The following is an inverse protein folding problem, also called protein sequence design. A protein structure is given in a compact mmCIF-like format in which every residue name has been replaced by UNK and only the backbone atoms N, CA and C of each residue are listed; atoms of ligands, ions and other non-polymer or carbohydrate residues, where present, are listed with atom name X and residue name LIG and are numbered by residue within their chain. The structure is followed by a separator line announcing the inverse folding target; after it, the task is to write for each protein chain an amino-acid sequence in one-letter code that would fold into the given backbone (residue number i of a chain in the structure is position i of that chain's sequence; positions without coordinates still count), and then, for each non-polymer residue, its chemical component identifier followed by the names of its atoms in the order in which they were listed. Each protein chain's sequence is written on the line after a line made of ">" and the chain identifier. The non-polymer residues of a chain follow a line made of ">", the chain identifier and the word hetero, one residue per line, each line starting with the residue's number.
data_IF_894820639340
#
_entry.id   IF_894820639340
#
_cell.length_a   1.000
_cell.length_b   1.000
_cell.length_c   1.000
_cell.angle_alpha   90.00
_cell.angle_beta   90.00
_cell.angle_gamma   90.00
#
_symmetry.space_group_name_H-M   'P 1'
#
loop_
_entity.id
_entity.type
_entity.pdbx_description
1 polymer ?
#
# COMPACT_ATOMS: atom_id res chain seq x y z
N UNK A 1 -1.10 24.38 17.91
CA UNK A 1 -1.46 24.54 16.57
C UNK A 1 -1.85 23.06 16.56
N UNK A 2 -2.15 22.24 15.60
CA UNK A 2 -2.51 21.01 14.70
C UNK A 2 -1.76 21.15 14.03
N UNK A 3 0.22 20.39 14.26
CA UNK A 3 0.54 20.87 12.51
C UNK A 3 -0.08 19.81 11.00
N UNK A 4 0.41 20.34 10.31
CA UNK A 4 0.00 19.63 9.19
C UNK A 4 0.45 17.66 9.02
N UNK A 5 -0.37 16.96 8.85
CA UNK A 5 -0.19 15.82 8.99
C UNK A 5 0.99 15.12 7.80
N UNK A 6 1.36 13.87 8.07
CA UNK A 6 2.54 13.28 6.71
C UNK A 6 1.69 12.93 5.26
N UNK A 7 0.30 12.43 5.66
CA UNK A 7 -0.79 12.82 4.47
C UNK A 7 -0.40 14.36 3.82
N UNK A 8 -1.16 15.09 4.53
CA UNK A 8 -1.43 16.72 3.92
C UNK A 8 0.04 17.23 3.67
N UNK A 9 1.38 16.89 4.18
CA UNK A 9 2.43 17.12 3.36
C UNK A 9 2.53 16.37 2.16
N UNK A 10 2.52 15.19 1.91
CA UNK A 10 2.71 14.60 0.94
C UNK A 10 1.57 14.92 -0.38
N UNK A 11 0.11 15.06 0.09
CA UNK A 11 -0.80 15.92 -1.12
C UNK A 11 -0.37 17.25 -1.39
N UNK A 12 0.51 18.04 -0.46
CA UNK A 12 1.00 19.40 -0.76
C UNK A 12 2.23 19.11 -1.56
N UNK A 13 3.53 18.24 -1.42
CA UNK A 13 4.17 18.29 -2.49
C UNK A 13 3.67 17.61 -3.35
N UNK A 14 2.98 16.27 -3.90
CA UNK A 14 1.93 15.84 -5.04
C UNK A 14 1.65 16.94 -6.04
N UNK A 15 1.23 18.20 -5.36
CA UNK A 15 0.49 19.05 -6.11
C UNK A 15 1.78 19.72 -6.61
N UNK A 16 2.71 20.33 -5.69
CA UNK A 16 4.01 21.03 -6.19
C UNK A 16 4.58 20.68 -6.95
N UNK A 17 5.09 19.54 -7.40
CA UNK A 17 5.85 19.07 -8.16
C UNK A 17 4.72 17.78 -8.82
N UNK A 18 4.22 18.52 -10.10
CA UNK A 18 3.22 17.41 -11.17
C UNK A 18 4.11 16.90 -12.27
N UNK A 19 4.30 15.66 -12.34
CA UNK A 19 4.61 14.95 -13.62
C UNK A 19 3.91 15.32 -14.71
N UNK A 20 4.51 15.97 -15.79
CA UNK A 20 3.57 16.35 -16.71
C UNK A 20 3.39 15.49 -18.01
N UNK A 21 4.48 14.46 -17.92
CA UNK A 21 4.40 13.27 -18.72
C UNK A 21 3.65 12.43 -18.61
N UNK A 22 3.76 10.80 -19.72
CA UNK A 22 2.72 9.33 -18.91
C UNK A 22 3.77 9.18 -17.84
N UNK A 23 5.10 9.45 -17.72
CA UNK A 23 6.33 9.44 -16.67
C UNK A 23 7.16 10.00 -16.38
N UNK A 24 7.32 9.65 -14.77
CA UNK A 24 8.43 10.54 -14.26
C UNK A 24 9.76 10.57 -14.85
N UNK A 25 10.05 11.88 -15.06
CA UNK A 25 11.83 11.55 -15.42
C UNK A 25 12.46 11.72 -14.20
N UNK A 26 13.47 11.76 -14.55
CA UNK A 26 14.96 11.81 -13.61
C UNK A 26 14.96 12.97 -12.56
N UNK A 27 14.58 13.98 -13.45
CA UNK A 27 14.57 15.67 -12.72
C UNK A 27 12.80 15.89 -11.67
N UNK A 28 11.75 14.45 -12.33
CA UNK A 28 10.90 14.85 -11.42
C UNK A 28 11.40 13.84 -10.01
N UNK A 29 11.94 12.91 -10.35
CA UNK A 29 12.00 12.25 -9.14
C UNK A 29 13.19 12.76 -8.11
N UNK A 30 13.95 13.63 -8.23
CA UNK A 30 15.16 14.11 -7.76
C UNK A 30 14.07 15.48 -7.07
N UNK A 31 13.68 16.04 -7.42
CA UNK A 31 12.66 17.41 -7.08
C UNK A 31 11.57 16.41 -5.99
N UNK A 32 11.02 15.19 -6.43
CA UNK A 32 9.92 15.01 -5.00
C UNK A 32 10.53 14.53 -4.08
N UNK A 33 12.14 13.95 -4.11
CA UNK A 33 12.74 13.69 -3.37
C UNK A 33 13.21 13.95 -2.04
N UNK A 34 13.54 15.51 -2.74
CA UNK A 34 14.35 16.58 -2.29
C UNK A 34 13.53 17.10 -1.27
N UNK A 35 11.81 17.49 -1.75
CA UNK A 35 11.16 17.66 -0.61
C UNK A 35 10.42 17.29 0.40
N UNK A 36 10.32 16.03 -0.24
CA UNK A 36 10.22 14.50 0.63
C UNK A 36 11.56 14.49 2.19
N UNK A 37 12.73 14.56 1.77
CA UNK A 37 13.70 14.38 2.64
C UNK A 37 13.71 15.82 3.80
N UNK A 38 13.22 16.81 2.87
CA UNK A 38 13.24 18.32 3.77
C UNK A 38 11.91 18.15 4.70
N UNK A 39 10.97 17.52 4.36
CA UNK A 39 9.64 17.48 5.26
C UNK A 39 10.08 16.57 6.29
N UNK A 40 10.67 15.37 6.00
CA UNK A 40 11.37 14.16 6.85
C UNK A 40 12.10 15.36 8.25
N UNK A 41 13.24 15.46 7.85
CA UNK A 41 14.12 16.53 8.23
C UNK A 41 13.11 17.73 9.32
N UNK A 42 12.49 17.92 8.98
CA UNK A 42 11.41 19.41 9.36
C UNK A 42 10.75 18.84 10.40
N UNK A 43 10.51 17.43 10.50
CA UNK A 43 9.56 16.72 11.81
C UNK A 43 10.64 16.09 12.15
N UNK A 44 11.90 15.77 12.11
CA UNK A 44 12.88 15.17 13.03
C UNK A 44 12.59 13.56 13.21
N UNK A 45 11.69 13.51 11.55
CA UNK A 45 11.84 11.60 11.74
C UNK A 45 13.28 10.82 11.48
N UNK A 46 13.14 10.25 12.44
CA UNK A 46 14.16 8.80 12.35
C UNK A 46 14.57 8.19 11.33
N UNK A 47 15.91 8.03 10.77
CA UNK A 47 15.88 7.13 9.81
C UNK A 47 16.63 5.73 10.51
N UNK A 48 15.80 4.66 10.33
CA UNK A 48 16.31 3.41 10.69
C UNK A 48 16.43 2.46 9.71
N UNK A 49 16.59 1.26 9.73
CA UNK A 49 16.99 0.31 8.47
C UNK A 49 16.35 0.24 7.99
N UNK A 50 16.77 0.27 6.64
CA UNK A 50 15.96 0.29 5.22
C UNK A 50 15.21 -1.04 4.62
N UNK A 51 13.92 -0.68 4.77
CA UNK A 51 13.13 -1.92 5.16
C UNK A 51 11.98 -1.62 3.72
N UNK A 52 11.32 -3.00 3.06
CA UNK A 52 10.77 -2.99 2.19
C UNK A 52 9.03 -2.40 3.15
N UNK A 53 8.19 -1.32 2.93
CA UNK A 53 6.74 -1.24 3.54
C UNK A 53 5.94 -1.33 2.61
N UNK A 54 4.93 -2.37 3.23
CA UNK A 54 3.29 -2.47 2.03
C UNK A 54 2.83 -2.03 2.82
N UNK A 55 1.73 -1.02 1.90
CA UNK A 55 0.64 0.08 2.52
C UNK A 55 -0.71 -0.69 1.35
N UNK A 56 -1.74 -0.34 2.26
CA UNK A 56 -2.85 0.13 1.57
C UNK A 56 -3.70 1.85 1.52
N UNK A 57 -3.77 1.94 -0.21
CA UNK A 57 -4.29 3.48 -0.64
C UNK A 57 -5.64 3.32 -0.08
N UNK A 58 -6.52 4.39 0.62
CA UNK A 58 -7.91 4.94 0.42
C UNK A 58 -8.64 4.46 -0.87
N UNK A 59 -8.12 4.37 -2.06
CA UNK A 59 -8.59 3.95 -3.25
C UNK A 59 -8.50 2.68 -3.30
N UNK A 60 -8.16 1.85 -2.43
CA UNK A 60 -8.08 0.32 -2.56
C UNK A 60 -6.83 -0.31 -2.85
N UNK A 61 -5.72 0.59 -3.84
CA UNK A 61 -4.28 -0.51 -3.77
C UNK A 61 -3.59 -0.87 -2.75
N UNK A 62 -3.08 -2.03 -3.16
CA UNK A 62 -1.94 -2.18 -2.63
C UNK A 62 -0.87 -2.24 -3.06
N UNK A 63 0.47 -1.46 -2.58
CA UNK A 63 1.32 -0.95 -2.84
C UNK A 63 2.66 -1.29 -1.84
N UNK A 64 3.78 -0.93 -2.15
CA UNK A 64 4.74 -0.73 -1.60
C UNK A 64 6.21 -0.10 -1.66
N UNK A 65 7.11 0.09 -0.90
CA UNK A 65 7.83 1.25 -1.23
C UNK A 65 8.86 0.95 -0.28
N UNK A 66 10.34 0.99 -0.90
CA UNK A 66 11.50 0.90 0.35
C UNK A 66 11.78 1.95 0.92
N UNK A 67 11.95 2.09 2.28
CA UNK A 67 11.67 3.13 2.68
C UNK A 67 12.66 2.77 4.93
N UNK A 68 13.13 4.16 4.66
CA UNK A 68 13.81 3.95 6.42
C UNK A 68 13.02 3.67 7.35
N UNK A 69 11.28 4.45 7.79
CA UNK A 69 10.56 4.15 8.27
C UNK A 69 9.17 4.26 7.96
N UNK A 70 8.47 4.02 8.82
CA UNK A 70 6.80 4.15 8.23
C UNK A 70 6.01 5.67 7.60
N UNK A 71 6.64 6.26 8.61
CA UNK A 71 6.61 8.04 8.22
C UNK A 71 7.07 8.32 6.82
N UNK A 72 8.50 8.00 6.57
CA UNK A 72 9.12 8.05 5.03
C UNK A 72 7.98 7.25 4.51
N UNK A 73 7.54 5.96 4.50
CA UNK A 73 6.80 5.19 3.49
C UNK A 73 5.67 5.78 3.40
N UNK A 74 4.74 6.27 3.85
CA UNK A 74 3.76 6.93 3.96
C UNK A 74 3.39 8.12 3.51
N UNK A 75 4.69 9.05 3.16
CA UNK A 75 4.98 10.51 2.71
C UNK A 75 4.95 9.97 1.39
N UNK A 76 6.35 8.93 1.13
CA UNK A 76 6.43 8.86 -0.39
C UNK A 76 5.26 7.80 -1.10
N UNK A 77 4.79 7.07 -0.75
CA UNK A 77 3.55 6.85 -1.07
C UNK A 77 2.52 7.77 -1.73
N UNK A 78 2.27 8.70 -0.59
CA UNK A 78 1.52 9.69 -1.07
C UNK A 78 1.32 10.64 -2.24
N UNK A 79 2.99 10.89 -1.89
CA UNK A 79 3.79 11.53 -2.68
C UNK A 79 3.43 11.19 -4.11
N UNK A 80 3.83 9.77 -4.73
CA UNK A 80 4.15 8.97 -5.42
C UNK A 80 2.50 8.85 -6.12
N UNK A 81 1.65 8.53 -5.59
CA UNK A 81 0.07 7.96 -5.70
C UNK A 81 -1.32 9.43 -6.06
N UNK A 82 -0.52 10.10 -5.41
CA UNK A 82 -1.45 11.21 -4.95
C UNK A 82 -2.66 11.04 -3.89
N UNK A 83 -2.25 10.10 -3.31
CA UNK A 83 -3.36 8.97 -2.54
C UNK A 83 -3.02 8.99 -1.28
N UNK A 84 -3.83 9.15 -0.52
CA UNK A 84 -3.21 9.09 1.08
C UNK A 84 -3.08 7.11 1.48
N UNK A 85 -2.46 6.82 1.96
CA UNK A 85 -2.06 5.68 2.95
C UNK A 85 -3.76 5.36 3.92
N UNK A 86 -4.34 4.12 3.63
CA UNK A 86 -4.96 3.53 4.51
C UNK A 86 -4.10 3.34 6.15
N UNK A 87 -3.43 2.40 5.95
CA UNK A 87 -2.69 2.06 6.55
C UNK A 87 -1.13 1.95 5.84
N UNK A 88 -0.32 1.72 6.26
CA UNK A 88 1.55 1.20 6.09
C UNK A 88 2.14 -0.03 7.08
N UNK A 89 2.46 -0.87 6.46
CA UNK A 89 3.35 -1.39 7.94
C UNK A 89 4.91 -1.97 7.36
N UNK A 90 5.77 -2.13 7.75
CA UNK A 90 7.04 -2.42 7.56
C UNK A 90 7.17 -4.58 7.25
N UNK A 91 6.96 -4.50 6.18
CA UNK A 91 6.83 -6.04 5.61
C UNK A 91 8.36 -6.38 5.04
N UNK A 92 8.83 -6.88 5.88
CA UNK A 92 10.63 -7.47 5.58
C UNK A 92 10.18 -8.73 4.83
N UNK A 93 10.97 -8.70 3.36
CA UNK A 93 10.84 -10.04 2.92
C UNK A 93 9.35 -9.67 2.02
N UNK A 94 8.72 -8.79 1.65
CA UNK A 94 7.16 -8.56 1.09
C UNK A 94 6.29 -10.15 1.08
N UNK A 95 6.18 -10.43 2.17
CA UNK A 95 5.19 -11.18 2.60
C UNK A 95 3.84 -10.75 3.02
N UNK A 96 3.83 -10.23 3.26
CA UNK A 96 2.34 -9.23 3.20
C UNK A 96 1.99 -8.68 1.99
N UNK A 97 2.74 -8.57 1.19
CA UNK A 97 2.93 -7.99 -0.16
C UNK A 97 1.71 -8.68 -1.31
N UNK A 98 2.36 -10.18 -0.73
CA UNK A 98 2.51 -11.54 -1.41
C UNK A 98 0.95 -12.47 -1.03
N UNK A 99 0.62 -11.83 0.00
CA UNK A 99 -0.67 -12.22 0.24
C UNK A 99 -1.76 -11.43 -0.66
N UNK A 100 -1.27 -10.40 -0.90
CA UNK A 100 -2.39 -9.59 -2.08
C UNK A 100 -1.94 -9.95 -3.29
N UNK A 101 -1.20 -10.35 -3.61
CA UNK A 101 0.16 -10.58 -5.24
C UNK A 101 0.27 -11.94 -4.71
N UNK A 102 0.25 -13.28 -5.05
CA UNK A 102 0.74 -14.67 -4.78
C UNK A 102 2.20 -14.79 -5.89
N UNK A 103 1.78 -14.36 -7.46
CA UNK A 103 2.32 -14.23 -7.87
C UNK A 103 3.25 -13.05 -8.26
N UNK A 104 3.19 -11.98 -7.36
CA UNK A 104 3.77 -11.03 -7.83
C UNK A 104 3.12 -9.71 -8.47
N UNK A 105 3.58 -8.57 -8.73
CA UNK A 105 2.85 -7.74 -9.66
C UNK A 105 3.40 -7.78 -11.04
N UNK A 106 2.64 -8.69 -11.87
CA UNK A 106 3.54 -9.12 -13.27
C UNK A 106 2.75 -8.30 -14.30
N UNK A 107 1.56 -7.56 -14.27
CA UNK A 107 0.61 -7.17 -15.33
C UNK A 107 0.37 -5.66 -14.70
N UNK A 108 -0.25 -4.86 -15.80
CA UNK A 108 -0.61 -3.61 -15.50
C UNK A 108 -1.80 -3.94 -14.80
N UNK A 109 -2.70 -5.20 -15.08
CA UNK A 109 -4.29 -5.26 -14.55
C UNK A 109 -3.88 -5.25 -13.21
N UNK A 110 -3.28 -6.38 -12.63
CA UNK A 110 -2.70 -6.32 -11.37
C UNK A 110 -2.28 -5.31 -10.46
N UNK A 111 -1.09 -4.12 -11.26
CA UNK A 111 -0.92 -2.88 -11.23
C UNK A 111 -2.31 -1.95 -10.66
N UNK A 112 -3.25 -1.84 -11.28
CA UNK A 112 -3.92 -1.24 -11.06
C UNK A 112 -5.58 -2.11 -10.31
N UNK A 113 -5.29 -3.11 -9.67
CA UNK A 113 -5.90 -3.93 -8.71
C UNK A 113 -6.30 -3.20 -7.76
N UNK A 114 -7.78 -3.25 -7.45
CA UNK A 114 -8.11 -2.66 -6.18
C UNK A 114 -8.65 -3.62 -5.29
N UNK A 115 -8.61 -3.33 -3.94
CA UNK A 115 -9.20 -4.46 -2.57
C UNK A 115 -9.67 -3.91 -1.97
N UNK A 116 -10.72 -4.21 -0.97
CA UNK A 116 -11.99 -3.86 -0.22
C UNK A 116 -10.91 -3.13 0.67
N UNK A 117 -11.07 -1.79 1.20
CA UNK A 117 -10.72 -1.23 2.62
C UNK A 117 -10.83 -2.21 3.74
N UNK A 118 -9.75 -2.99 4.33
CA UNK A 118 -9.69 -3.56 5.62
C UNK A 118 -8.28 -3.17 6.41
N UNK A 119 -8.42 -3.93 7.26
CA UNK A 119 -7.07 -4.14 7.79
C UNK A 119 -5.88 -4.64 7.16
N UNK A 120 -4.48 -4.57 7.45
CA UNK A 120 -3.43 -5.68 6.76
C UNK A 120 -3.91 -7.16 6.97
N UNK A 121 -3.77 -7.88 5.91
CA UNK A 121 -4.38 -9.27 6.19
C UNK A 121 -2.96 -10.07 6.83
N UNK A 122 -3.69 -10.98 6.97
CA UNK A 122 -2.22 -11.93 8.06
C UNK A 122 -1.56 -12.64 7.69
N UNK A 123 -0.49 -12.83 7.83
CA UNK A 123 0.57 -13.82 6.79
C UNK A 123 0.27 -14.97 7.01
N UNK A 124 -0.12 -15.69 5.86
CA UNK A 124 0.00 -17.05 6.27
C UNK A 124 1.26 -17.72 6.41
N UNK A 125 1.55 -19.12 6.97
CA UNK A 125 2.82 -19.81 7.53
C UNK A 125 2.43 -20.73 5.81
N UNK A 126 3.71 -20.70 5.26
CA UNK A 126 3.98 -21.23 3.78
C UNK A 126 2.98 -22.49 3.60
N UNK A 127 3.08 -23.49 5.02
CA UNK A 127 3.16 -24.72 5.35
C UNK A 127 1.41 -25.02 5.47
N UNK A 128 0.87 -23.71 5.02
CA UNK A 128 -0.59 -23.76 5.12
C UNK A 128 -0.79 -24.36 3.41
N UNK A 129 -1.96 -25.00 2.85
CA UNK A 129 -1.56 -25.67 1.36
C UNK A 129 -2.33 -24.22 0.46
N UNK A 130 -1.21 -24.08 -0.24
CA UNK A 130 -1.35 -23.22 -1.49
C UNK A 130 -2.72 -22.95 -1.97
N UNK A 131 -3.63 -23.75 -1.73
CA UNK A 131 -5.28 -23.71 -2.48
C UNK A 131 -6.06 -23.07 -0.91
N UNK A 132 -6.50 -21.69 -0.44
CA UNK A 132 -7.47 -21.68 -0.62
C UNK A 132 -7.50 -19.88 -0.62
N UNK A 133 -8.26 -19.12 -1.29
CA UNK A 133 -8.62 -18.08 -1.26
C UNK A 133 -10.24 -17.94 -1.31
N UNK A 134 -10.86 -19.37 -1.52
CA UNK A 134 -12.33 -19.14 -1.47
C UNK A 134 -13.08 -20.10 -0.66
N UNK A 135 -12.88 -21.28 0.05
CA UNK A 135 -13.27 -22.44 0.61
C UNK A 135 -14.43 -21.78 1.49
N UNK A 136 -14.36 -20.76 1.88
CA UNK A 136 -15.51 -19.90 3.00
C UNK A 136 -16.44 -19.23 2.48
N UNK A 137 -16.24 -18.63 1.38
CA UNK A 137 -17.18 -17.99 0.45
C UNK A 137 -18.67 -18.35 0.51
N UNK A 138 -18.10 -20.31 0.03
CA UNK A 138 -19.57 -20.95 -0.58
C UNK A 138 -19.55 -21.72 0.10
N UNK A 139 -20.45 -22.16 0.97
CA UNK A 139 -21.30 -22.79 2.06
C UNK A 139 -20.67 -23.30 3.28
N UNK A 140 -21.81 -22.89 4.44
CA UNK A 140 -22.93 -23.72 4.65
C UNK A 140 -23.98 -22.53 5.06
N UNK A 141 -24.70 -22.33 5.32
CA UNK A 141 -26.28 -23.76 5.43
C UNK A 141 -27.92 -23.22 5.18
N UNK A 142 -28.59 -24.20 4.81
CA UNK A 142 -30.04 -24.45 4.49
C UNK A 142 -30.71 -23.64 3.75
N UNK A 143 -31.75 -24.03 2.92
CA UNK A 143 -32.64 -25.15 3.54
C UNK A 143 -33.50 -25.07 2.32
N UNK A 144 -33.81 -26.53 1.79
CA UNK A 144 -34.87 -26.29 1.48
C UNK A 144 -35.72 -28.68 1.77
N UNK A 145 -36.52 -27.81 2.80
CA UNK A 145 -37.41 -28.82 2.98
C UNK A 145 -38.48 -29.16 2.03
N UNK A 146 -38.43 -30.04 1.31
CA UNK A 146 -39.24 -30.89 0.02
C UNK A 146 -39.65 -32.49 0.61
N UNK A 147 -39.93 -32.52 1.49
CA UNK A 147 -41.36 -33.26 1.78
C UNK A 147 -42.92 -33.17 1.02
N UNK A 148 -42.56 -33.52 -0.15
CA UNK A 148 -44.34 -33.28 -0.34
C UNK A 148 -44.41 -34.66 -1.68
N UNK A 149 -44.88 -35.69 -0.91
CA UNK A 149 -45.92 -37.49 -1.36
C UNK A 149 -44.83 -38.17 -2.38
#
# INVERSE_FOLDING_TARGET
>A
MVGESLAEAGERIHAAAPIRGERATDEDCRIRRELINDTLAARAVESGDRNWHTAQLVDGHVVGVWADSADEAELDLTVWWGVRCHWVVVDPGCRLFQEYFPRGKRSAVEADRRFPLAPPRSIRDRFAPADSLLDGIWAPTRSDASMVR
#
